data_IF_647165843851
#
_entry.id   IF_647165843851
#
_cell.length_a   1.000
_cell.length_b   1.000
_cell.length_c   1.000
_cell.angle_alpha   90.00
_cell.angle_beta   90.00
_cell.angle_gamma   90.00
#
_symmetry.space_group_name_H-M   'P 1'
#
loop_
_entity.id
_entity.type
_entity.pdbx_description
1 polymer ?
#
# COMPACT_ATOMS: atom_id res chain seq x y z
N UNK A 1 -6.57 48.28 -27.18
CA UNK A 1 -7.17 46.87 -28.13
C UNK A 1 -6.58 46.03 -27.62
N UNK A 2 -7.06 44.84 -26.55
CA UNK A 2 -6.55 43.53 -26.11
C UNK A 2 -6.10 42.95 -26.99
N UNK A 3 -4.70 42.56 -27.36
CA UNK A 3 -4.66 41.31 -27.62
C UNK A 3 -5.67 39.64 -27.55
N UNK A 4 -6.36 39.43 -28.75
CA UNK A 4 -7.00 38.09 -28.33
C UNK A 4 -6.17 36.78 -27.77
N UNK A 5 -7.28 36.47 -27.17
CA UNK A 5 -6.62 35.54 -26.22
C UNK A 5 -7.32 33.75 -26.59
N UNK A 6 -6.53 33.13 -27.24
CA UNK A 6 -7.37 31.70 -27.22
C UNK A 6 -6.77 30.47 -26.73
N UNK A 7 -7.70 30.00 -25.98
CA UNK A 7 -7.56 28.63 -25.12
C UNK A 7 -7.95 27.54 -25.71
N UNK A 8 -7.15 26.32 -25.24
CA UNK A 8 -7.99 25.16 -25.44
C UNK A 8 -8.48 24.53 -24.31
N UNK A 9 -9.98 24.49 -24.26
CA UNK A 9 -10.59 23.70 -23.01
C UNK A 9 -10.60 22.04 -22.78
N UNK A 10 -10.45 21.66 -22.25
CA UNK A 10 -10.87 20.28 -21.97
C UNK A 10 -12.05 20.27 -20.93
N UNK A 11 -12.88 19.68 -21.53
CA UNK A 11 -14.16 18.98 -20.72
C UNK A 11 -14.09 17.97 -19.69
N UNK A 12 -14.84 18.11 -19.21
CA UNK A 12 -15.37 16.81 -18.17
C UNK A 12 -15.23 15.56 -18.47
N UNK A 13 -16.10 15.62 -19.60
CA UNK A 13 -16.63 13.75 -20.80
C UNK A 13 -15.09 13.97 -21.57
N UNK A 14 -14.42 14.57 -21.66
CA UNK A 14 -12.65 14.28 -22.05
C UNK A 14 -12.53 15.01 -23.96
N UNK A 15 -14.03 15.44 -23.83
CA UNK A 15 -13.62 16.06 -25.28
C UNK A 15 -12.82 17.67 -25.16
N UNK A 16 -12.72 17.96 -26.23
CA UNK A 16 -12.07 19.88 -25.89
C UNK A 16 -12.56 20.75 -27.05
N UNK A 17 -12.57 21.98 -26.97
CA UNK A 17 -12.68 23.02 -27.01
C UNK A 17 -12.32 24.24 -27.18
N UNK A 18 -12.08 25.40 -28.48
CA UNK A 18 -11.51 26.36 -28.43
C UNK A 18 -12.08 27.53 -27.94
N UNK A 19 -12.06 27.69 -26.94
CA UNK A 19 -12.31 29.33 -26.48
C UNK A 19 -11.28 30.59 -27.17
N UNK A 20 -12.40 31.86 -27.15
CA UNK A 20 -11.08 32.82 -27.51
C UNK A 20 -12.30 33.85 -26.71
N UNK A 21 -11.07 34.90 -26.19
CA UNK A 21 -11.26 35.74 -25.37
C UNK A 21 -11.33 37.34 -26.45
N UNK A 22 -11.80 37.92 -26.91
CA UNK A 22 -12.12 38.97 -27.81
C UNK A 22 -11.29 40.00 -26.97
N UNK A 23 -11.65 39.95 -25.44
CA UNK A 23 -11.64 41.25 -24.47
C UNK A 23 -10.06 41.21 -24.08
N UNK A 24 -8.99 40.10 -24.24
CA UNK A 24 -7.98 40.29 -24.22
C UNK A 24 -7.46 38.69 -23.32
N UNK A 25 -6.85 39.27 -22.15
CA UNK A 25 -6.55 37.86 -21.10
C UNK A 25 -7.46 38.45 -19.87
N UNK A 26 -7.58 37.27 -19.21
CA UNK A 26 -8.79 37.87 -18.24
C UNK A 26 -8.48 38.71 -16.87
N UNK A 27 -9.56 39.37 -16.25
CA UNK A 27 -8.63 39.84 -15.07
C UNK A 27 -9.19 39.60 -13.61
N UNK A 28 -9.73 38.22 -14.05
CA UNK A 28 -9.52 37.44 -12.60
C UNK A 28 -9.92 36.17 -13.19
N UNK A 29 -9.81 35.38 -12.14
CA UNK A 29 -10.06 33.93 -12.29
C UNK A 29 -11.85 33.65 -12.07
N UNK A 30 -12.53 34.29 -12.00
CA UNK A 30 -14.08 34.83 -11.89
C UNK A 30 -14.37 34.84 -13.31
N UNK A 31 -14.20 35.66 -13.59
CA UNK A 31 -13.92 36.13 -15.29
C UNK A 31 -14.03 35.07 -16.41
N UNK A 32 -12.85 34.41 -16.25
CA UNK A 32 -12.30 33.51 -16.53
C UNK A 32 -13.12 32.10 -16.76
N UNK A 33 -13.82 31.88 -15.09
CA UNK A 33 -14.97 30.73 -15.49
C UNK A 33 -16.06 31.09 -15.93
N UNK A 34 -16.28 32.30 -15.86
CA UNK A 34 -17.49 33.07 -16.59
C UNK A 34 -17.44 32.53 -18.39
N UNK A 35 -16.53 33.14 -18.13
CA UNK A 35 -16.23 32.92 -20.28
C UNK A 35 -16.20 31.52 -20.47
N UNK A 36 -15.74 30.79 -19.75
CA UNK A 36 -15.61 29.21 -19.92
C UNK A 36 -17.04 28.73 -19.36
N UNK A 37 -17.68 28.65 -18.97
CA UNK A 37 -19.10 28.59 -18.53
C UNK A 37 -20.13 28.52 -19.96
N UNK A 38 -19.80 29.92 -20.13
CA UNK A 38 -20.36 31.00 -21.43
C UNK A 38 -20.10 30.13 -22.78
N UNK A 39 -18.92 29.71 -23.25
CA UNK A 39 -18.70 29.36 -24.39
C UNK A 39 -18.78 27.90 -24.58
N UNK A 40 -18.79 26.98 -23.48
CA UNK A 40 -18.93 25.87 -23.39
C UNK A 40 -19.79 25.19 -22.85
N UNK A 41 -21.18 26.06 -22.39
CA UNK A 41 -22.43 25.63 -22.06
C UNK A 41 -22.71 24.80 -20.54
N UNK A 42 -21.62 24.93 -19.89
CA UNK A 42 -21.21 24.34 -18.46
C UNK A 42 -22.44 24.64 -17.52
N UNK A 43 -23.15 23.82 -16.89
CA UNK A 43 -23.88 23.92 -16.28
C UNK A 43 -23.21 23.45 -14.60
N UNK A 44 -23.69 24.47 -13.56
CA UNK A 44 -22.92 24.05 -11.97
C UNK A 44 -21.32 24.44 -11.03
N UNK A 45 -20.76 24.51 -10.44
CA UNK A 45 -19.31 24.48 -10.19
C UNK A 45 -18.67 23.73 -10.68
N UNK A 46 -17.52 24.47 -10.77
CA UNK A 46 -16.23 23.25 -11.56
C UNK A 46 -14.85 24.38 -11.48
N UNK A 47 -13.90 23.70 -11.32
CA UNK A 47 -12.83 24.35 -11.12
C UNK A 47 -11.73 24.05 -12.76
N UNK A 48 -10.79 25.23 -12.58
CA UNK A 48 -10.01 24.88 -13.73
C UNK A 48 -8.49 24.57 -13.37
N UNK A 49 -8.08 23.72 -14.36
CA UNK A 49 -6.53 23.46 -14.19
C UNK A 49 -5.67 23.52 -15.32
N UNK A 50 -4.61 24.55 -14.90
CA UNK A 50 -3.74 24.36 -16.29
C UNK A 50 -2.58 23.27 -16.51
N UNK A 51 -2.06 23.51 -17.64
CA UNK A 51 -1.11 22.13 -18.28
C UNK A 51 0.15 23.14 -18.19
N UNK A 52 1.24 22.25 -17.17
CA UNK A 52 2.22 23.45 -16.86
C UNK A 52 3.41 22.18 -17.58
N UNK A 53 4.04 23.05 -18.24
CA UNK A 53 5.47 22.70 -19.04
C UNK A 53 6.04 22.45 -18.49
N UNK A 54 6.32 22.87 -17.39
CA UNK A 54 7.61 22.61 -16.39
C UNK A 54 7.61 21.23 -15.51
N UNK A 55 6.17 20.86 -15.27
CA UNK A 55 6.15 19.95 -14.68
C UNK A 55 5.56 18.74 -16.10
N UNK A 56 5.93 18.61 -17.12
CA UNK A 56 6.16 17.71 -18.19
C UNK A 56 4.53 17.39 -18.61
N UNK A 57 3.84 18.85 -18.55
CA UNK A 57 2.67 19.03 -19.15
C UNK A 57 1.79 18.48 -18.22
N UNK A 58 1.97 18.26 -17.08
CA UNK A 58 0.74 17.42 -16.26
C UNK A 58 -0.34 18.40 -15.64
N UNK A 59 -1.48 18.46 -14.96
CA UNK A 59 -2.68 19.77 -15.37
C UNK A 59 -2.60 19.65 -13.32
N UNK A 60 -2.37 20.86 -13.25
CA UNK A 60 -2.00 21.96 -12.12
C UNK A 60 -3.47 22.83 -11.49
N UNK A 61 -3.82 22.77 -10.43
CA UNK A 61 -4.78 23.48 -9.93
C UNK A 61 -4.66 25.07 -10.52
N UNK A 62 -5.24 25.73 -11.24
CA UNK A 62 -5.11 27.43 -11.58
C UNK A 62 -5.65 27.77 -10.43
N UNK A 63 -4.45 28.63 -9.86
CA UNK A 63 -4.51 29.68 -8.78
C UNK A 63 -3.66 31.13 -9.01
N UNK A 64 -3.96 31.44 -10.31
CA UNK A 64 -3.20 32.86 -10.77
C UNK A 64 -3.84 32.95 -12.09
N UNK A 65 -4.45 33.97 -12.39
CA UNK A 65 -4.26 34.11 -14.03
C UNK A 65 -3.45 34.32 -14.65
N UNK A 66 -2.27 34.37 -14.42
CA UNK A 66 -0.73 34.83 -14.77
C UNK A 66 -0.20 33.41 -14.64
N UNK A 67 -0.90 32.39 -14.85
CA UNK A 67 -0.23 30.93 -14.87
C UNK A 67 -1.13 30.64 -16.42
N UNK A 68 -2.03 31.57 -16.89
CA UNK A 68 -2.93 31.16 -18.51
C UNK A 68 -1.90 31.84 -19.00
N UNK A 69 -1.51 30.91 -20.05
CA UNK A 69 -0.90 31.87 -21.40
C UNK A 69 -1.63 31.75 -22.20
N UNK A 70 -1.38 32.57 -23.17
CA UNK A 70 -2.58 32.29 -25.12
C UNK A 70 -1.70 31.31 -25.91
N UNK A 71 -2.41 30.49 -25.96
CA UNK A 71 -2.57 29.14 -26.63
C UNK A 71 -1.91 27.88 -25.54
N UNK A 72 -2.86 28.35 -24.33
CA UNK A 72 -2.46 27.13 -23.04
C UNK A 72 -3.87 26.22 -23.46
N UNK A 73 -3.73 25.24 -22.51
CA UNK A 73 -4.79 24.37 -22.30
C UNK A 73 -4.93 24.32 -20.98
N UNK A 74 -6.31 24.53 -20.74
CA UNK A 74 -6.83 24.41 -19.33
C UNK A 74 -8.10 23.05 -19.40
N UNK A 75 -8.03 22.52 -18.37
CA UNK A 75 -9.44 21.44 -18.12
C UNK A 75 -9.87 21.66 -16.91
N UNK A 76 -10.99 21.58 -17.30
CA UNK A 76 -12.51 21.39 -16.51
C UNK A 76 -12.39 20.52 -15.68
N UNK A 77 -12.54 20.53 -14.13
CA UNK A 77 -13.13 19.83 -12.99
C UNK A 77 -14.54 20.14 -12.92
N UNK A 78 -15.53 19.29 -12.89
CA UNK A 78 -16.86 19.50 -12.30
C UNK A 78 -16.82 19.31 -10.72
N UNK A 79 -17.62 19.78 -10.46
CA UNK A 79 -17.27 20.18 -9.01
C UNK A 79 -18.62 18.81 -8.38
N UNK A 80 -19.49 18.47 -8.96
CA UNK A 80 -20.66 18.18 -8.52
C UNK A 80 -20.53 16.61 -8.13
N UNK A 81 -19.91 16.12 -9.28
CA UNK A 81 -19.00 14.81 -9.32
C UNK A 81 -17.85 14.35 -7.97
N UNK A 82 -17.55 15.46 -7.57
CA UNK A 82 -16.04 15.62 -6.43
C UNK A 82 -16.22 15.24 -4.86
N UNK A 83 -17.91 15.23 -4.77
CA UNK A 83 -18.30 14.80 -3.39
C UNK A 83 -17.98 13.49 -2.93
N UNK A 84 -17.93 12.60 -4.10
CA UNK A 84 -17.33 11.40 -3.99
C UNK A 84 -15.74 11.20 -4.50
N UNK A 85 -14.96 10.73 -4.20
CA UNK A 85 -13.88 10.10 -4.73
C UNK A 85 -12.81 11.06 -5.45
N UNK A 86 -11.83 11.39 -4.81
CA UNK A 86 -10.65 11.67 -5.79
C UNK A 86 -9.85 10.61 -6.16
N UNK A 87 -9.44 10.92 -7.28
CA UNK A 87 -8.40 9.42 -8.02
C UNK A 87 -9.53 8.75 -8.85
N UNK A 88 -9.79 9.39 -10.17
CA UNK A 88 -9.93 9.47 -11.58
C UNK A 88 -10.76 7.97 -12.40
N UNK A 89 -11.69 8.69 -13.36
CA UNK A 89 -12.20 7.51 -13.92
C UNK A 89 -11.16 6.31 -15.10
N UNK A 90 -12.16 5.52 -15.31
CA UNK A 90 -12.03 4.85 -17.20
C UNK A 90 -13.67 5.02 -17.21
N UNK A 91 -14.25 5.85 -18.09
CA UNK A 91 -15.26 5.29 -19.46
C UNK A 91 -16.54 5.08 -19.14
N UNK A 92 -17.93 5.50 -18.36
CA UNK A 92 -18.77 5.96 -19.21
C UNK A 92 -19.97 4.74 -19.21
N UNK A 93 -21.19 5.61 -18.63
CA UNK A 93 -22.48 5.29 -19.24
C UNK A 93 -23.03 3.58 -18.43
N UNK A 94 -24.11 3.40 -17.83
CA UNK A 94 -25.39 4.33 -18.47
C UNK A 94 -26.36 4.13 -17.13
N UNK A 95 -27.36 5.24 -17.37
CA UNK A 95 -28.75 5.93 -16.36
C UNK A 95 -29.19 4.56 -15.57
N UNK A 96 -29.70 4.94 -14.26
CA UNK A 96 -31.52 4.42 -13.92
C UNK A 96 -31.73 6.11 -13.26
N UNK A 97 -33.20 5.59 -13.46
CA UNK A 97 -34.11 6.88 -13.08
C UNK A 97 -35.35 6.66 -11.46
N UNK A 98 -35.31 7.41 -11.12
CA UNK A 98 -36.58 7.68 -9.91
C UNK A 98 -36.36 6.61 -8.52
N UNK A 99 -36.89 7.35 -7.69
CA UNK A 99 -37.94 7.45 -6.54
C UNK A 99 -37.77 6.59 -5.33
N UNK A 100 -37.45 7.45 -4.23
CA UNK A 100 -38.60 7.17 -3.15
C UNK A 100 -38.85 6.18 -2.41
N UNK A 101 -38.95 5.85 -1.36
CA UNK A 101 -39.50 5.71 -0.33
C UNK A 101 -38.78 6.15 1.86
N UNK A 102 -39.13 7.11 2.06
CA UNK A 102 -38.44 6.72 3.89
C UNK A 102 -40.15 6.32 4.45
N UNK A 103 -39.51 5.52 5.35
CA UNK A 103 -40.15 5.38 6.74
C UNK A 103 -39.31 4.91 7.93
N UNK A 104 -39.34 5.98 9.35
CA UNK A 104 -38.88 5.70 10.23
C UNK A 104 -40.16 6.73 11.34
N UNK A 105 -40.22 6.51 12.38
CA UNK A 105 -39.87 6.44 13.75
C UNK A 105 -40.25 5.71 14.72
N UNK A 106 -40.11 5.48 15.95
CA UNK A 106 -40.26 5.32 17.38
C UNK A 106 -40.19 4.31 17.68
N UNK A 107 -40.29 4.03 19.33
CA UNK A 107 -40.09 5.29 20.66
C UNK A 107 -39.18 4.32 22.12
N UNK A 108 -39.07 5.47 22.56
CA UNK A 108 -38.45 5.45 23.99
C UNK A 108 -38.30 4.53 25.20
N UNK A 109 -38.04 4.91 26.41
CA UNK A 109 -37.75 4.21 27.72
C UNK A 109 -36.73 3.99 28.35
N UNK A 110 -35.90 5.00 28.51
CA UNK A 110 -35.47 5.97 29.51
C UNK A 110 -34.94 5.23 30.91
N UNK A 111 -34.30 5.81 31.31
CA UNK A 111 -33.75 6.15 33.18
C UNK A 111 -32.24 6.36 33.08
N UNK A 112 -32.19 7.70 33.54
CA UNK A 112 -31.14 8.30 34.34
C UNK A 112 -30.85 7.75 36.05
N UNK A 113 -29.23 8.19 36.32
CA UNK A 113 -28.66 8.88 36.10
C UNK A 113 -27.36 8.75 37.20
N UNK A 114 -26.32 8.81 36.98
CA UNK A 114 -25.59 10.50 36.88
C UNK A 114 -24.32 10.30 36.86
N UNK A 115 -23.67 11.46 35.95
CA UNK A 115 -22.35 12.53 36.26
C UNK A 115 -21.11 11.68 37.05
N UNK A 116 -19.94 11.98 35.98
CA UNK A 116 -18.46 12.45 36.28
C UNK A 116 -17.59 12.52 35.15
N UNK A 117 -17.77 13.89 34.91
CA UNK A 117 -16.54 14.49 34.44
C UNK A 117 -14.85 13.61 34.41
N UNK A 118 -13.85 13.84 33.54
CA UNK A 118 -14.11 14.49 31.85
C UNK A 118 -12.99 14.37 31.26
N UNK A 119 -12.87 14.87 30.25
CA UNK A 119 -11.66 14.90 28.72
C UNK A 119 -11.01 13.70 28.34
N UNK A 120 -11.28 13.08 27.20
CA UNK A 120 -11.21 13.87 26.06
C UNK A 120 -9.62 12.86 25.74
N UNK A 121 -9.26 12.18 24.83
CA UNK A 121 -8.46 12.19 23.80
C UNK A 121 -9.10 10.52 23.03
N UNK A 122 -10.28 10.51 21.75
CA UNK A 122 -9.87 8.81 21.10
C UNK A 122 -8.78 9.30 20.18
N UNK A 123 -7.83 8.46 20.73
CA UNK A 123 -6.77 8.16 20.14
C UNK A 123 -7.12 6.65 19.14
N UNK A 124 -7.47 6.89 17.90
CA UNK A 124 -7.76 6.10 16.90
C UNK A 124 -6.36 5.41 16.98
N UNK A 125 -6.93 3.59 17.81
CA UNK A 125 -5.98 2.93 16.84
C UNK A 125 -5.96 1.94 15.66
N UNK A 126 -5.12 3.06 15.12
CA UNK A 126 -4.61 3.02 14.12
C UNK A 126 -3.39 3.46 13.60
N UNK A 127 -2.04 2.64 14.09
CA UNK A 127 -1.06 2.16 14.19
C UNK A 127 -0.34 0.44 14.35
N UNK A 128 -1.38 -0.53 13.96
CA UNK A 128 -0.61 -1.73 13.48
C UNK A 128 -0.07 -2.11 12.52
N UNK A 129 0.52 -1.31 11.43
CA UNK A 129 1.14 -1.38 10.50
C UNK A 129 2.46 -0.97 10.41
N UNK A 130 3.43 -1.43 10.07
CA UNK A 130 4.87 -1.76 10.04
C UNK A 130 5.88 -1.72 11.42
N UNK A 131 5.52 -2.80 12.11
CA UNK A 131 6.41 -3.31 13.31
C UNK A 131 6.83 -4.48 12.92
N UNK A 132 5.39 -5.17 14.31
CA UNK A 132 5.86 -6.56 14.24
C UNK A 132 4.74 -7.11 12.79
N UNK A 133 5.50 -7.86 11.96
CA UNK A 133 4.63 -9.01 10.97
C UNK A 133 3.95 -10.01 12.19
N UNK A 134 2.29 -9.84 11.77
CA UNK A 134 1.65 -10.62 12.32
C UNK A 134 2.12 -12.00 11.94
N UNK A 135 2.30 -13.25 12.77
CA UNK A 135 1.89 -14.61 12.24
C UNK A 135 1.44 -14.77 10.91
N UNK A 136 1.85 -16.08 10.31
CA UNK A 136 1.08 -16.23 9.51
C UNK A 136 -0.68 -16.96 9.95
N UNK A 137 -1.67 -16.36 9.61
CA UNK A 137 -2.27 -16.94 10.78
C UNK A 137 -3.29 -18.26 9.68
N UNK A 138 -3.70 -18.55 11.26
CA UNK A 138 -4.59 -20.21 11.14
C UNK A 138 -5.21 -20.77 10.29
N UNK A 139 -6.22 -19.70 9.69
CA UNK A 139 -7.13 -19.86 8.42
C UNK A 139 -6.66 -18.38 7.64
N UNK A 140 -6.30 -18.36 6.32
CA UNK A 140 -6.56 -17.26 5.78
C UNK A 140 -7.73 -16.77 5.07
N UNK A 141 -7.57 -15.87 5.68
CA UNK A 141 -9.22 -14.90 5.31
C UNK A 141 -9.38 -14.13 4.00
N UNK A 142 -9.85 -14.49 3.04
CA UNK A 142 -10.19 -14.09 1.53
C UNK A 142 -10.51 -12.44 1.65
N UNK A 143 -9.78 -11.67 1.46
CA UNK A 143 -10.32 -10.47 1.13
C UNK A 143 -11.50 -9.73 0.59
N UNK A 144 -12.25 -8.44 0.38
CA UNK A 144 -13.10 -8.26 -0.30
C UNK A 144 -12.23 -7.82 -1.27
N UNK A 145 -13.27 -7.79 -2.80
CA UNK A 145 -12.87 -7.33 -3.80
C UNK A 145 -13.49 -6.19 -4.26
N UNK A 146 -12.99 -5.23 -5.39
CA UNK A 146 -13.31 -4.64 -5.59
C UNK A 146 -15.07 -4.63 -6.11
N UNK A 147 -16.28 -3.59 -6.37
CA UNK A 147 -17.58 -3.77 -5.75
C UNK A 147 -17.96 -4.67 -7.53
N UNK A 148 -17.67 -4.20 -8.48
CA UNK A 148 -17.66 -5.00 -9.75
C UNK A 148 -17.26 -6.64 -10.21
N UNK A 149 -15.79 -6.37 -9.04
CA UNK A 149 -15.47 -8.31 -8.80
C UNK A 149 -16.22 -8.67 -8.09
N UNK A 150 -16.51 -8.64 -6.92
CA UNK A 150 -17.58 -9.28 -5.90
C UNK A 150 -18.85 -9.54 -6.27
N UNK A 151 -19.87 -8.28 -7.11
CA UNK A 151 -21.00 -8.75 -7.73
C UNK A 151 -20.70 -10.09 -9.07
N UNK A 152 -19.57 -9.97 -10.22
CA UNK A 152 -19.46 -11.09 -10.92
C UNK A 152 -18.97 -12.39 -10.08
N UNK A 153 -18.65 -12.72 -9.04
CA UNK A 153 -18.30 -13.34 -8.02
C UNK A 153 -19.44 -13.65 -7.22
N UNK A 154 -19.94 -12.59 -7.81
CA UNK A 154 -21.70 -13.49 -6.52
C UNK A 154 -22.47 -14.29 -7.83
N UNK A 155 -22.58 -13.56 -8.88
CA UNK A 155 -23.38 -14.00 -10.05
C UNK A 155 -23.26 -15.32 -10.46
N UNK A 156 -21.58 -15.68 -10.38
CA UNK A 156 -20.80 -16.71 -10.84
C UNK A 156 -21.23 -17.76 -9.75
N UNK A 157 -21.01 -17.69 -8.68
CA UNK A 157 -21.61 -18.62 -7.34
C UNK A 157 -23.00 -18.75 -7.04
N UNK A 158 -23.98 -18.18 -7.87
CA UNK A 158 -25.20 -18.25 -7.93
C UNK A 158 -25.11 -19.20 -8.91
N UNK A 159 -24.54 -19.16 -9.92
CA UNK A 159 -25.13 -20.25 -11.58
C UNK A 159 -24.44 -21.44 -10.98
N UNK A 160 -23.00 -21.11 -10.25
CA UNK A 160 -21.92 -22.62 -9.80
C UNK A 160 -23.24 -23.41 -9.24
N UNK A 161 -23.86 -23.06 -7.76
CA UNK A 161 -24.54 -23.33 -7.00
C UNK A 161 -25.82 -24.24 -7.27
N UNK A 162 -26.37 -23.39 -8.81
CA UNK A 162 -27.76 -24.03 -9.49
C UNK A 162 -27.33 -24.87 -10.64
N UNK A 163 -26.42 -24.41 -11.35
CA UNK A 163 -25.68 -25.61 -12.41
C UNK A 163 -24.47 -26.36 -12.72
N UNK A 164 -24.18 -26.13 -11.26
CA UNK A 164 -22.25 -26.50 -11.47
C UNK A 164 -21.14 -25.44 -12.38
N UNK A 165 -21.58 -25.18 -12.61
CA UNK A 165 -21.13 -24.06 -13.76
C UNK A 165 -20.29 -23.19 -13.42
N UNK A 166 -18.78 -23.45 -13.98
CA UNK A 166 -17.69 -22.77 -13.49
C UNK A 166 -17.26 -21.42 -13.88
N UNK A 167 -16.95 -20.35 -13.69
CA UNK A 167 -16.73 -19.06 -14.06
C UNK A 167 -15.18 -19.22 -14.33
N UNK A 168 -14.75 -18.84 -16.01
CA UNK A 168 -13.83 -18.56 -16.37
C UNK A 168 -13.33 -16.86 -16.59
N UNK A 169 -12.42 -16.27 -15.60
CA UNK A 169 -12.73 -15.12 -14.98
C UNK A 169 -11.72 -14.37 -16.63
N UNK A 170 -12.34 -13.34 -16.67
CA UNK A 170 -11.84 -12.45 -17.64
C UNK A 170 -10.56 -12.14 -17.21
N UNK A 171 -9.51 -11.53 -18.01
CA UNK A 171 -7.89 -11.92 -17.53
C UNK A 171 -8.00 -10.28 -16.37
N UNK A 172 -9.06 -9.12 -16.64
CA UNK A 172 -8.86 -7.84 -15.69
C UNK A 172 -9.70 -8.43 -14.34
N UNK A 173 -10.57 -9.14 -14.34
CA UNK A 173 -10.96 -9.80 -13.20
C UNK A 173 -9.95 -10.95 -12.01
N UNK A 174 -8.92 -11.53 -13.12
CA UNK A 174 -7.96 -12.53 -12.73
C UNK A 174 -7.09 -11.64 -12.07
N UNK A 175 -6.53 -10.88 -12.71
CA UNK A 175 -5.39 -9.99 -12.38
C UNK A 175 -6.08 -8.99 -10.77
N UNK A 176 -7.43 -8.73 -10.98
CA UNK A 176 -7.91 -7.62 -9.79
C UNK A 176 -7.81 -8.82 -7.73
N UNK A 177 -8.13 -9.98 -8.69
CA UNK A 177 -8.25 -10.58 -7.37
C UNK A 177 -7.24 -10.65 -7.21
N UNK A 178 -6.17 -11.31 -7.75
CA UNK A 178 -4.48 -11.47 -7.68
C UNK A 178 -4.56 -10.18 -6.89
N UNK A 179 -4.17 -9.18 -6.83
CA UNK A 179 -4.05 -8.34 -6.89
C UNK A 179 -4.35 -8.03 -5.40
N UNK A 180 -5.65 -8.10 -5.14
CA UNK A 180 -6.36 -7.54 -3.81
C UNK A 180 -5.59 -9.13 -2.99
N UNK A 181 -5.12 -10.41 -3.70
CA UNK A 181 -4.70 -11.23 -2.58
C UNK A 181 -3.15 -11.13 -2.02
N UNK A 182 -2.51 -10.69 -3.12
CA UNK A 182 -0.89 -10.43 -3.14
C UNK A 182 -0.99 -9.39 -1.79
N UNK A 183 -2.12 -8.43 -2.06
CA UNK A 183 -1.76 -7.22 -1.54
C UNK A 183 -1.78 -7.65 0.37
N UNK A 184 -2.76 -8.56 0.18
CA UNK A 184 -3.30 -9.15 2.11
C UNK A 184 -1.89 -10.40 2.25
N UNK A 185 -2.04 -11.49 1.53
CA UNK A 185 -0.56 -11.75 1.72
C UNK A 185 0.43 -10.78 2.59
N UNK A 186 1.16 -9.84 1.66
CA UNK A 186 2.61 -9.13 2.07
C UNK A 186 2.81 -8.64 3.31
N UNK A 187 1.20 -8.47 3.91
CA UNK A 187 1.22 -8.23 5.36
C UNK A 187 1.81 -9.26 6.36
N UNK A 188 1.08 -10.43 5.97
CA UNK A 188 1.83 -10.86 6.83
C UNK A 188 3.25 -11.86 5.88
N UNK A 189 3.47 -11.86 4.91
CA UNK A 189 5.23 -12.31 4.33
C UNK A 189 5.40 -12.18 3.15
N UNK A 190 6.39 -11.07 2.87
CA UNK A 190 6.38 -11.20 1.25
C UNK A 190 7.25 -12.08 0.79
N UNK A 191 7.75 -13.09 1.25
CA UNK A 191 8.28 -14.59 1.10
C UNK A 191 7.61 -15.66 1.46
N UNK A 192 6.42 -15.68 0.87
CA UNK A 192 5.37 -16.97 0.98
C UNK A 192 6.52 -18.34 0.24
N UNK A 193 6.03 -18.82 0.93
CA UNK A 193 6.54 -20.67 0.76
C UNK A 193 5.25 -21.31 -0.22
N UNK A 194 5.54 -22.43 -0.95
CA UNK A 194 4.37 -23.19 -1.76
C UNK A 194 3.44 -23.90 -0.50
N UNK A 195 3.16 -23.93 0.52
CA UNK A 195 2.61 -24.36 1.39
C UNK A 195 1.32 -23.23 1.43
N UNK A 196 1.78 -22.10 2.03
CA UNK A 196 1.36 -21.10 2.35
C UNK A 196 0.60 -20.00 1.25
N UNK A 197 1.36 -20.35 0.00
CA UNK A 197 0.79 -20.01 -1.47
C UNK A 197 -0.53 -20.96 -1.87
N UNK A 198 -0.54 -22.60 -1.50
CA UNK A 198 -1.82 -23.33 -1.68
C UNK A 198 -2.93 -23.09 -0.92
N UNK A 199 -2.50 -22.65 1.13
CA UNK A 199 -3.20 -22.57 1.40
C UNK A 199 -4.23 -21.56 1.21
N UNK A 200 -3.71 -20.25 0.70
CA UNK A 200 -4.53 -18.95 0.43
C UNK A 200 -5.54 -19.33 -1.28
N UNK A 201 -5.02 -19.94 -2.16
CA UNK A 201 -5.42 -20.88 -3.12
C UNK A 201 -6.97 -21.88 -3.00
N UNK A 202 -6.57 -22.66 -1.50
CA UNK A 202 -7.93 -23.04 -1.40
C UNK A 202 -9.03 -22.22 -0.59
N UNK A 203 -8.28 -21.32 0.21
CA UNK A 203 -9.39 -20.55 0.66
C UNK A 203 -10.26 -19.43 -0.50
N UNK A 204 -9.42 -19.28 -1.51
CA UNK A 204 -9.99 -18.63 -2.70
C UNK A 204 -10.93 -19.24 -2.79
N UNK A 205 -10.98 -20.53 -3.54
CA UNK A 205 -11.65 -21.57 -4.11
C UNK A 205 -13.69 -21.74 -2.94
N UNK A 206 -12.75 -21.81 -1.66
CA UNK A 206 -13.83 -21.85 -0.47
C UNK A 206 -14.98 -20.89 -0.67
N UNK A 207 -13.78 -19.58 -0.38
CA UNK A 207 -14.90 -18.36 -0.55
C UNK A 207 -15.74 -18.66 -2.01
N UNK A 208 -15.27 -18.53 -2.78
CA UNK A 208 -15.52 -18.34 -4.71
C UNK A 208 -15.70 -20.29 -5.37
N UNK A 209 -16.46 -20.81 -4.78
CA UNK A 209 -16.07 -22.21 -5.89
C UNK A 209 -16.73 -21.93 -7.04
N UNK A 210 -17.21 -21.31 -7.82
CA UNK A 210 -17.42 -20.44 -9.31
C UNK A 210 -16.02 -20.44 -9.86
N UNK A 211 -14.57 -20.17 -9.03
CA UNK A 211 -13.50 -20.35 -9.54
C UNK A 211 -12.66 -21.30 -9.80
N UNK A 212 -13.59 -22.69 -9.82
CA UNK A 212 -12.46 -23.92 -9.47
C UNK A 212 -12.08 -24.23 -10.56
N UNK A 213 -10.79 -24.71 -11.25
CA UNK A 213 -10.49 -25.04 -12.49
C UNK A 213 -10.89 -26.46 -12.52
N UNK A 214 -11.67 -26.94 -13.65
CA UNK A 214 -11.41 -27.86 -14.18
C UNK A 214 -10.71 -28.98 -14.55
N UNK A 215 -10.08 -30.02 -13.83
CA UNK A 215 -9.27 -30.75 -14.22
C UNK A 215 -7.86 -31.36 -13.43
N UNK A 216 -8.11 -30.62 -12.24
CA UNK A 216 -7.23 -30.44 -10.87
C UNK A 216 -8.08 -31.45 -9.90
N UNK A 217 -7.10 -31.90 -8.97
CA UNK A 217 -7.44 -32.71 -8.29
C UNK A 217 -7.86 -32.01 -6.71
N UNK A 218 -7.71 -30.67 -6.91
CA UNK A 218 -7.96 -29.34 -6.02
C UNK A 218 -8.52 -28.37 -6.71
N UNK A 219 -8.59 -28.27 -7.58
CA UNK A 219 -9.28 -27.29 -8.64
C UNK A 219 -8.77 -25.71 -8.32
N UNK A 220 -7.40 -25.89 -7.24
CA UNK A 220 -6.84 -24.35 -7.10
C UNK A 220 -5.40 -23.98 -7.68
N UNK A 221 -4.91 -24.99 -8.42
CA UNK A 221 -3.73 -25.41 -9.04
C UNK A 221 -2.82 -24.28 -9.80
N UNK A 222 -3.61 -23.87 -10.93
CA UNK A 222 -3.63 -22.87 -11.57
C UNK A 222 -3.67 -21.12 -10.98
N UNK A 223 -4.55 -21.19 -10.05
CA UNK A 223 -4.72 -19.91 -8.94
C UNK A 223 -3.44 -19.95 -7.98
N UNK A 224 -2.82 -21.11 -7.58
CA UNK A 224 -1.47 -21.03 -7.05
C UNK A 224 -0.25 -20.60 -7.72
N UNK A 225 -0.38 -20.95 -8.81
CA UNK A 225 0.54 -20.69 -9.71
C UNK A 225 0.67 -19.56 -10.15
N UNK A 226 -0.70 -18.84 -10.79
CA UNK A 226 -0.99 -17.00 -10.66
C UNK A 226 -0.52 -16.40 -9.52
N UNK A 227 -0.66 -16.74 -8.53
CA UNK A 227 -0.60 -16.08 -7.11
C UNK A 227 1.34 -15.94 -7.30
N UNK A 228 1.92 -16.80 -7.45
CA UNK A 228 3.45 -17.21 -7.49
C UNK A 228 4.24 -16.15 -8.37
N UNK A 229 3.56 -15.89 -9.61
CA UNK A 229 4.11 -15.24 -10.42
C UNK A 229 3.59 -14.05 -10.22
N UNK A 230 2.55 -13.49 -9.26
CA UNK A 230 1.66 -11.98 -9.36
C UNK A 230 2.55 -11.77 -7.81
N UNK A 231 2.83 -12.63 -6.87
CA UNK A 231 3.62 -12.53 -5.89
C UNK A 231 5.25 -11.99 -6.07
N UNK A 232 5.90 -12.21 -7.12
CA UNK A 232 6.95 -12.08 -8.00
C UNK A 232 6.74 -10.89 -8.48
N UNK A 233 5.79 -10.54 -9.16
CA UNK A 233 6.23 -8.91 -10.07
C UNK A 233 5.99 -8.41 -8.77
N UNK A 234 4.97 -8.41 -8.13
CA UNK A 234 5.01 -7.00 -6.84
C UNK A 234 5.79 -7.07 -6.39
N UNK A 235 7.17 -8.31 -5.75
CA UNK A 235 7.96 -8.12 -5.34
C UNK A 235 9.06 -7.18 -6.08
N UNK A 236 9.12 -7.11 -7.11
CA UNK A 236 9.63 -6.31 -7.92
C UNK A 236 9.47 -4.77 -8.16
N UNK A 237 7.86 -4.46 -7.94
CA UNK A 237 7.67 -3.74 -7.80
C UNK A 237 8.06 -2.61 -6.75
N UNK A 238 7.74 -3.87 -5.11
CA UNK A 238 8.17 -2.91 -3.70
C UNK A 238 9.50 -2.63 -3.71
N UNK A 239 10.46 -3.38 -4.92
CA UNK A 239 11.94 -2.84 -4.86
C UNK A 239 12.30 -1.86 -5.22
N UNK A 240 11.29 -1.61 -6.19
CA UNK A 240 11.25 -0.29 -6.90
C UNK A 240 11.37 1.09 -6.12
N UNK A 241 10.04 0.43 -5.71
CA UNK A 241 9.56 1.66 -4.39
C UNK A 241 10.56 1.73 -2.89
N UNK A 242 11.52 1.08 -3.14
CA UNK A 242 12.72 1.56 -1.89
C UNK A 242 12.73 0.24 -0.36
N UNK A 243 11.51 -0.76 -0.45
CA UNK A 243 11.20 -1.38 0.18
C UNK A 243 11.78 -2.29 1.13
N UNK A 244 12.60 -2.25 2.22
CA UNK A 244 13.30 -2.73 2.76
C UNK A 244 14.40 -4.05 2.41
N UNK A 245 12.64 -4.95 2.98
CA UNK A 245 12.85 -6.23 2.85
C UNK A 245 13.06 -6.70 1.47
N UNK A 246 12.95 -6.19 0.44
CA UNK A 246 13.49 -6.92 -1.04
C UNK A 246 14.36 -6.34 -1.10
N UNK A 247 14.74 -4.72 -0.77
CA UNK A 247 15.82 -3.85 -1.37
C UNK A 247 16.73 -4.60 -1.01
N UNK A 248 17.15 -5.04 0.56
CA UNK A 248 18.22 -5.65 1.09
C UNK A 248 18.58 -7.09 0.06
N UNK A 249 17.79 -7.66 -0.03
CA UNK A 249 17.85 -8.92 -1.37
C UNK A 249 18.15 -8.78 -2.58
N UNK A 250 18.75 -7.59 -3.24
CA UNK A 250 18.84 -6.89 -4.54
C UNK A 250 20.11 -6.87 -4.85
N UNK A 251 21.20 -7.40 -5.68
CA UNK A 251 22.38 -7.38 -6.01
C UNK A 251 22.92 -5.89 -6.25
N UNK A 252 22.00 -4.84 -6.58
CA UNK A 252 22.19 -4.17 -7.30
C UNK A 252 22.51 -2.71 -6.30
N UNK A 253 21.94 -2.90 -4.62
CA UNK A 253 21.94 -2.40 -3.64
C UNK A 253 22.58 -3.15 -2.46
N UNK A 254 23.70 -3.57 -2.83
CA UNK A 254 24.71 -3.91 -2.34
C UNK A 254 25.76 -3.21 -2.54
N UNK A 255 26.70 -2.83 -1.26
CA UNK A 255 27.74 -1.71 -1.22
C UNK A 255 28.98 -1.56 -2.22
N UNK A 256 29.59 -0.94 -2.80
CA UNK A 256 30.55 -1.08 -3.66
C UNK A 256 31.26 -1.80 -3.55
N UNK A 257 31.77 -3.15 -4.58
CA UNK A 257 32.60 -4.43 -3.99
C UNK A 257 31.87 -5.40 -3.58
N UNK A 258 30.75 -5.25 -2.98
CA UNK A 258 29.66 -6.47 -2.79
C UNK A 258 29.14 -6.94 -4.24
N UNK A 259 29.05 -6.78 -5.24
CA UNK A 259 28.07 -6.58 -5.93
C UNK A 259 27.60 -7.98 -6.69
N UNK A 260 28.28 -8.93 -6.03
CA UNK A 260 28.37 -10.23 -6.96
C UNK A 260 27.13 -11.05 -6.39
N UNK A 261 26.47 -11.90 -7.06
CA UNK A 261 26.29 -12.66 -6.83
C UNK A 261 26.65 -13.92 -5.83
N UNK A 262 27.81 -14.11 -6.22
CA UNK A 262 28.72 -15.02 -5.19
C UNK A 262 29.92 -14.00 -4.36
N UNK A 263 29.32 -13.17 -4.13
CA UNK A 263 29.71 -12.34 -2.94
C UNK A 263 29.63 -12.95 -1.31
N UNK A 264 30.95 -13.83 -0.51
CA UNK A 264 30.48 -14.18 0.66
C UNK A 264 30.33 -15.37 0.46
N UNK A 265 30.13 -16.22 -0.70
CA UNK A 265 29.39 -17.55 -1.20
C UNK A 265 30.86 -18.86 -1.42
N UNK A 266 30.98 -19.35 -0.67
CA UNK A 266 32.07 -20.37 -0.53
C UNK A 266 31.62 -21.48 -1.72
N UNK A 267 31.03 -21.97 -1.50
CA UNK A 267 29.72 -22.95 -2.23
C UNK A 267 27.99 -22.37 -2.83
N UNK A 268 27.59 -22.42 -3.70
CA UNK A 268 26.23 -22.36 -4.30
C UNK A 268 24.86 -23.10 -3.40
N UNK A 269 25.40 -22.15 -1.83
CA UNK A 269 23.67 -22.30 -1.37
C UNK A 269 22.40 -22.03 -1.94
N UNK A 270 21.18 -22.52 -1.52
CA UNK A 270 19.78 -21.66 -2.01
C UNK A 270 19.76 -20.29 -1.43
N UNK A 271 19.49 -20.07 -1.86
CA UNK A 271 19.72 -17.92 -1.71
C UNK A 271 18.91 -17.99 -0.11
N UNK A 272 20.19 -17.87 0.52
CA UNK A 272 19.17 -17.43 1.76
C UNK A 272 18.66 -16.13 1.92
N UNK A 273 17.51 -16.35 2.09
CA UNK A 273 16.58 -14.32 1.81
C UNK A 273 16.60 -13.92 3.26
N UNK A 274 17.38 -12.69 3.33
CA UNK A 274 17.67 -11.77 4.38
C UNK A 274 16.34 -11.03 4.90
N UNK A 275 15.90 -11.67 5.91
CA UNK A 275 14.16 -11.16 6.52
C UNK A 275 15.21 -9.35 7.13
N UNK A 276 15.01 -8.76 7.19
CA UNK A 276 15.02 -7.14 7.22
C UNK A 276 13.72 -6.02 7.05
N UNK A 277 12.78 -6.13 8.28
CA UNK A 277 11.67 -5.18 8.66
C UNK A 277 12.30 -3.50 8.35
N UNK A 278 11.72 -3.02 7.90
CA UNK A 278 11.47 -1.41 7.90
C UNK A 278 11.40 -0.89 8.93
N UNK A 279 11.91 0.04 9.92
CA UNK A 279 11.83 0.92 11.09
C UNK A 279 10.64 0.93 11.15
N UNK A 280 10.34 1.05 12.51
CA UNK A 280 8.75 1.97 12.90
C UNK A 280 8.32 2.91 12.42
N UNK A 281 6.92 3.00 12.20
CA UNK A 281 6.73 4.28 11.57
C UNK A 281 7.28 6.00 12.13
N UNK A 282 7.23 5.83 13.96
CA UNK A 282 7.73 7.14 14.65
C UNK A 282 9.07 6.90 14.86
N UNK A 283 9.90 5.65 14.55
CA UNK A 283 11.22 5.95 14.95
C UNK A 283 12.01 6.14 14.25
N UNK A 284 13.08 6.92 13.91
CA UNK A 284 14.07 6.90 12.87
C UNK A 284 15.35 6.92 13.37
N UNK A 285 16.31 6.45 12.61
CA UNK A 285 17.66 6.02 12.46
C UNK A 285 18.29 6.42 13.94
N UNK A 286 18.65 7.76 14.23
CA UNK A 286 19.03 8.54 15.55
C UNK A 286 18.35 7.90 16.61
N UNK A 287 17.13 7.75 16.53
CA UNK A 287 15.85 7.68 18.20
C UNK A 287 16.68 6.41 18.14
N UNK A 288 17.05 5.28 17.55
CA UNK A 288 17.33 3.72 17.66
C UNK A 288 18.53 3.62 17.72
N UNK A 289 19.42 4.53 17.77
CA UNK A 289 20.99 4.87 18.07
C UNK A 289 20.60 4.98 19.32
N UNK A 290 19.95 6.27 19.62
CA UNK A 290 19.91 6.82 20.97
C UNK A 290 19.57 5.70 21.94
N UNK A 291 18.15 4.57 21.79
CA UNK A 291 18.07 3.56 22.28
C UNK A 291 19.49 2.98 22.26
N UNK A 292 19.78 2.18 21.64
CA UNK A 292 21.20 1.66 21.89
C UNK A 292 22.08 2.18 22.78
N UNK A 293 22.68 3.75 22.83
CA UNK A 293 23.03 3.81 23.27
C UNK A 293 22.96 3.91 25.16
N UNK A 294 21.36 4.01 25.55
CA UNK A 294 20.66 3.84 26.57
C UNK A 294 20.96 2.32 26.91
N UNK A 295 20.67 1.63 25.91
CA UNK A 295 20.96 0.05 26.30
C UNK A 295 22.24 -0.62 26.25
N UNK A 296 23.28 0.09 26.39
CA UNK A 296 24.77 0.15 27.03
C UNK A 296 24.52 0.40 28.22
N UNK A 297 24.08 0.87 29.03
CA UNK A 297 23.93 1.76 30.51
C UNK A 297 23.00 0.76 31.16
N UNK A 298 21.71 0.33 30.26
CA UNK A 298 21.22 -0.47 31.51
C UNK A 298 21.40 -2.16 31.27
N UNK A 299 22.09 -2.71 30.53
CA UNK A 299 23.01 -3.54 30.74
C UNK A 299 23.58 -3.81 32.24
N UNK A 300 24.17 -2.87 32.05
CA UNK A 300 25.09 -2.45 33.36
C UNK A 300 24.57 -2.39 35.09
N UNK A 301 23.01 -2.44 34.37
CA UNK A 301 22.08 -1.98 36.00
C UNK A 301 21.65 -3.28 36.42
N UNK A 302 21.73 -3.63 37.75
CA UNK A 302 20.92 -5.03 38.33
C UNK A 302 19.33 -4.52 38.38
N UNK A 303 18.91 -5.77 37.92
CA UNK A 303 17.13 -5.52 37.65
C UNK A 303 16.86 -5.09 36.10
N UNK A 304 17.92 -4.59 36.33
CA UNK A 304 16.71 -3.73 34.38
C UNK A 304 16.53 -4.96 33.15
N UNK A 305 16.32 -6.55 33.46
CA UNK A 305 16.35 -6.79 32.44
C UNK A 305 15.08 -7.21 32.10
N UNK A 306 13.73 -6.46 31.92
CA UNK A 306 12.37 -6.30 31.41
C UNK A 306 12.93 -5.31 30.30
N UNK A 307 13.34 -4.03 31.07
CA UNK A 307 13.34 -2.86 30.36
C UNK A 307 14.57 -3.19 28.91
N UNK A 308 15.92 -4.02 29.06
CA UNK A 308 16.37 -4.01 27.94
C UNK A 308 15.61 -5.28 26.89
N UNK A 309 14.97 -6.21 27.59
CA UNK A 309 14.40 -7.04 26.51
C UNK A 309 13.83 -6.11 25.54
N UNK A 310 12.63 -5.00 26.27
CA UNK A 310 11.25 -4.17 25.68
C UNK A 310 12.43 -3.30 24.79
N UNK A 311 13.86 -2.74 25.25
CA UNK A 311 14.42 -2.00 23.92
C UNK A 311 15.21 -3.42 22.86
N UNK A 312 15.49 -4.01 22.95
CA UNK A 312 15.93 -5.07 22.33
C UNK A 312 15.07 -4.83 21.01
N UNK A 313 13.44 -5.52 21.90
CA UNK A 313 12.59 -5.84 20.88
C UNK A 313 12.06 -4.78 19.56
N UNK A 314 12.26 -3.62 20.54
CA UNK A 314 12.29 -2.03 19.33
C UNK A 314 13.78 -2.49 17.97
N UNK A 315 14.46 -2.23 19.08
CA UNK A 315 15.85 -2.03 18.11
C UNK A 315 16.25 -3.16 17.02
N UNK A 316 15.18 -4.05 17.30
CA UNK A 316 15.89 -4.77 16.32
C UNK A 316 15.78 -5.04 14.77
N UNK A 317 15.02 -4.27 14.28
CA UNK A 317 14.90 -3.57 12.51
C UNK A 317 16.53 -3.04 12.48
N UNK A 318 17.15 -1.99 13.68
CA UNK A 318 18.40 -0.91 13.43
C UNK A 318 19.48 -2.72 13.52
N UNK A 319 19.52 -2.98 14.20
CA UNK A 319 20.59 -4.81 14.80
C UNK A 319 20.35 -5.32 12.98
N UNK A 320 19.37 -6.01 12.94
CA UNK A 320 19.32 -6.70 11.46
C UNK A 320 19.60 -5.94 9.89
N UNK A 321 19.54 -4.89 10.47
CA UNK A 321 20.33 -3.74 9.06
C UNK A 321 21.78 -3.88 9.46
N UNK A 322 22.42 -3.67 10.32
CA UNK A 322 23.72 -3.29 10.24
C UNK A 322 24.33 -4.70 10.25
N UNK A 323 23.48 -6.02 10.86
CA UNK A 323 23.96 -7.31 10.28
C UNK A 323 24.25 -7.76 8.98
N UNK A 324 23.42 -6.98 7.92
CA UNK A 324 22.62 -7.58 6.82
C UNK A 324 23.48 -6.77 5.82
N UNK A 325 23.55 -5.66 5.96
CA UNK A 325 23.96 -4.30 5.01
C UNK A 325 25.61 -4.34 5.88
N UNK A 326 26.40 -4.18 6.52
CA UNK A 326 27.62 -3.62 6.85
C UNK A 326 28.07 -4.82 7.14
N UNK A 327 28.05 -5.82 7.59
CA UNK A 327 28.48 -7.36 8.14
C UNK A 327 29.35 -6.93 8.49
N UNK A 328 29.99 -6.58 10.34
CA UNK A 328 30.89 -5.93 10.96
C UNK A 328 31.46 -6.98 11.43
N UNK A 329 32.54 -6.91 11.94
CA UNK A 329 33.36 -7.95 12.74
C UNK A 329 32.44 -7.46 14.11
N UNK A 330 32.44 -9.34 14.63
CA UNK A 330 31.95 -9.97 15.66
C UNK A 330 32.45 -9.00 17.08
N UNK A 331 33.58 -8.58 17.11
CA UNK A 331 33.79 -7.76 18.20
C UNK A 331 33.34 -6.83 18.33
N UNK A 332 32.89 -6.17 17.26
CA UNK A 332 32.33 -4.62 17.23
C UNK A 332 30.93 -4.80 17.41
N UNK A 333 30.54 -5.64 16.71
CA UNK A 333 28.96 -5.72 16.93
C UNK A 333 28.63 -6.44 18.35
N UNK A 334 29.64 -6.88 19.45
CA UNK A 334 29.65 -7.24 19.97
C UNK A 334 29.67 -6.49 21.93
N UNK A 335 30.16 -5.43 20.92
CA UNK A 335 30.51 -4.24 22.03
C UNK A 335 29.54 -3.16 21.83
N UNK A 336 28.70 -3.01 20.80
CA UNK A 336 27.28 -2.48 20.04
C UNK A 336 26.27 -3.25 21.21
N UNK A 337 26.37 -4.18 20.78
CA UNK A 337 24.76 -4.41 21.53
C UNK A 337 25.32 -6.17 22.58
N UNK A 338 25.71 -5.70 23.49
CA UNK A 338 26.09 -6.99 24.26
C UNK A 338 25.27 -7.64 24.94
N UNK A 339 23.67 -6.88 25.33
CA UNK A 339 22.47 -7.73 25.92
C UNK A 339 22.27 -9.08 24.69
N UNK A 340 22.67 -8.89 23.56
CA UNK A 340 22.67 -9.86 22.89
C UNK A 340 22.91 -11.48 23.07
N UNK A 341 24.20 -11.59 23.86
CA UNK A 341 25.03 -12.43 24.32
C UNK A 341 24.64 -12.84 25.65
N UNK A 342 23.65 -12.31 26.82
CA UNK A 342 23.23 -12.89 27.51
C UNK A 342 21.97 -13.72 27.43
N UNK A 343 22.03 -14.99 28.43
CA UNK A 343 21.07 -16.07 27.74
C UNK A 343 19.91 -15.82 28.37
N UNK A 344 19.35 -14.54 28.75
CA UNK A 344 18.39 -14.58 28.93
C UNK A 344 17.75 -14.00 27.42
N UNK A 345 18.31 -13.36 26.41
CA UNK A 345 18.01 -12.74 25.35
C UNK A 345 17.81 -13.40 24.45
N UNK A 346 18.54 -15.19 24.40
CA UNK A 346 18.39 -16.27 23.16
C UNK A 346 17.73 -16.58 22.70
N UNK A 347 16.46 -16.94 23.26
CA UNK A 347 14.94 -17.45 23.08
C UNK A 347 13.42 -16.93 22.74
N UNK A 348 13.25 -17.31 21.44
CA UNK A 348 12.16 -17.27 20.67
C UNK A 348 11.41 -16.26 20.14
N UNK A 349 12.66 -15.81 19.01
CA UNK A 349 12.30 -15.28 17.65
C UNK A 349 12.89 -16.79 16.77
N UNK A 350 11.68 -16.64 15.30
CA UNK A 350 11.56 -18.10 14.46
C UNK A 350 12.98 -18.08 14.10
N UNK A 351 14.10 -16.40 13.99
CA UNK A 351 14.88 -16.35 12.88
C UNK A 351 16.22 -15.89 13.04
N UNK A 352 16.66 -16.45 14.23
CA UNK A 352 17.82 -16.09 14.73
C UNK A 352 18.83 -16.88 14.96
N UNK A 353 19.63 -17.49 14.37
CA UNK A 353 21.46 -17.53 14.18
C UNK A 353 21.84 -18.92 15.52
N UNK A 354 22.10 -19.51 15.02
CA UNK A 354 22.76 -20.60 16.46
C UNK A 354 24.45 -20.50 15.81
N UNK A 355 24.89 -19.68 16.78
CA UNK A 355 26.04 -19.64 16.94
C UNK A 355 26.75 -20.49 17.91
N UNK A 356 27.72 -21.29 16.95
CA UNK A 356 28.82 -21.79 17.22
C UNK A 356 30.07 -21.79 17.11
N UNK A 357 30.71 -22.16 17.79
CA UNK A 357 32.08 -21.39 17.62
C UNK A 357 33.05 -21.69 16.59
N UNK A 358 32.18 -21.78 15.23
CA UNK A 358 33.02 -21.82 13.64
C UNK A 358 32.57 -20.57 12.91
N UNK A 359 31.94 -19.67 13.05
CA UNK A 359 31.78 -18.65 12.79
C UNK A 359 29.83 -18.81 12.61
N UNK A 360 29.54 -17.48 11.78
CA UNK A 360 27.61 -17.28 11.42
C UNK A 360 27.61 -17.84 10.66
N UNK A 361 26.09 -18.57 10.96
CA UNK A 361 25.78 -19.57 10.23
C UNK A 361 23.93 -18.80 10.66
N UNK A 362 23.53 -18.43 9.14
CA UNK A 362 22.32 -17.98 9.23
C UNK A 362 21.45 -18.69 8.99
#
# INVERSE_FOLDING_TARGET
MGTAMILKIILADGTSQRLTLSSGPPASIDDLTDEVRKQCGLHGNFKLQFMDALFGNEFLNLTSISEVENKGTLKVIDMSKTATVQYMDEESTVNLVSESQAFTPSSVGDSSYLSGVSEDTDVMSSSELVGSRSLWPAVFHVPTFSFDSELKLQHANLAYIQNGTTLIPDPKLKSAILESLVQEIVKYKVYANDKEMHEVAQSLIKKHPCLTEKGSSTGCGGWKTSLKYKLSNYRTQLRKLGYPEVTVNSLKNKPVGRQSAAFGVKKAKRAEVNFCPPYPAAETEDTLETMQKSLLLDVKQRNNRKLVKHKMEKTFALRRHEVVRDAPMVESFMAKWPALFDVSEVRFAPCMVVYQSKGLIF
#
